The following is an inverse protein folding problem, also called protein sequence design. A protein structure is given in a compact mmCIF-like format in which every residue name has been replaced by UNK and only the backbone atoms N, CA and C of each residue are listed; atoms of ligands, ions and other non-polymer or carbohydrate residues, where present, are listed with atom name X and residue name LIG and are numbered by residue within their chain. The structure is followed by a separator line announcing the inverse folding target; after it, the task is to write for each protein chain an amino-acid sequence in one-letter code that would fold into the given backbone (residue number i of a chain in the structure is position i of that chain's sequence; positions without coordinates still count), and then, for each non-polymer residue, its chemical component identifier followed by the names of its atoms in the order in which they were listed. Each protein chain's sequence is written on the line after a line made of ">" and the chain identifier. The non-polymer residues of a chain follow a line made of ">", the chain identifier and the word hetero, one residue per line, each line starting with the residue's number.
data_IF_257870032889
#
_entry.id   IF_257870032889
#
_cell.length_a   1.000
_cell.length_b   1.000
_cell.length_c   1.000
_cell.angle_alpha   90.00
_cell.angle_beta   90.00
_cell.angle_gamma   90.00
#
_symmetry.space_group_name_H-M   'P 1'
#
loop_
_entity.id
_entity.type
_entity.pdbx_description
1 polymer ?
#
# COMPACT_ATOMS: atom_id res chain seq x y z
N UNK A 1 1.54 -6.83 7.63
CA UNK A 1 2.48 -6.39 7.09
C UNK A 1 3.07 -7.56 6.61
N UNK A 2 3.66 -7.33 5.20
CA UNK A 2 4.55 -8.53 4.55
C UNK A 2 5.44 -8.21 4.07
N UNK A 3 6.45 -9.40 4.20
CA UNK A 3 8.10 -9.37 2.99
C UNK A 3 8.23 -10.53 2.22
N UNK A 4 7.94 -10.33 1.14
CA UNK A 4 8.24 -10.96 0.07
C UNK A 4 9.09 -11.09 -1.28
N UNK A 5 9.29 -11.93 -2.03
CA UNK A 5 10.12 -12.63 -2.92
C UNK A 5 9.40 -12.70 -4.10
N UNK A 6 9.56 -12.08 -4.88
CA UNK A 6 8.25 -12.68 -6.34
C UNK A 6 9.18 -13.13 -7.65
N UNK A 7 8.82 -13.70 -8.02
CA UNK A 7 9.76 -14.45 -9.40
C UNK A 7 8.03 -14.81 -10.44
N UNK A 8 8.68 -13.74 -11.45
CA UNK A 8 7.86 -13.77 -12.43
C UNK A 8 8.44 -14.30 -13.54
N UNK A 9 7.93 -15.31 -14.02
CA UNK A 9 8.06 -16.55 -14.95
C UNK A 9 7.63 -16.18 -16.34
N UNK A 10 8.93 -16.13 -17.10
CA UNK A 10 9.13 -16.08 -18.83
C UNK A 10 7.95 -17.37 -19.13
N UNK A 11 8.15 -18.40 -18.89
CA UNK A 11 7.15 -19.66 -19.26
C UNK A 11 6.39 -20.59 -17.78
N UNK A 12 5.24 -20.56 -17.79
CA UNK A 12 4.72 -21.07 -16.69
C UNK A 12 4.56 -21.97 -16.70
N UNK A 13 5.11 -22.53 -15.16
CA UNK A 13 5.23 -23.70 -14.65
C UNK A 13 4.10 -24.86 -14.14
N UNK A 14 4.62 -25.92 -14.42
CA UNK A 14 2.89 -26.60 -13.45
C UNK A 14 3.52 -27.06 -12.03
N UNK A 15 2.31 -26.70 -10.92
CA UNK A 15 2.43 -27.13 -9.78
C UNK A 15 0.92 -28.27 -9.51
N UNK A 16 0.91 -28.93 -8.89
CA UNK A 16 -0.32 -30.16 -8.70
C UNK A 16 -0.98 -29.92 -10.09
N UNK A 17 -1.66 -29.08 -10.33
CA UNK A 17 -2.34 -29.71 -11.66
C UNK A 17 -3.04 -28.09 -12.16
N UNK A 18 -2.18 -26.64 -11.81
CA UNK A 18 -2.54 -25.32 -12.33
C UNK A 18 -1.21 -25.04 -12.92
N UNK A 19 -1.41 -24.47 -13.84
CA UNK A 19 -0.25 -23.30 -14.85
C UNK A 19 -0.09 -22.13 -13.21
N UNK A 20 1.37 -22.11 -13.31
CA UNK A 20 1.84 -20.64 -12.49
C UNK A 20 2.63 -20.09 -13.03
N UNK A 21 2.53 -18.50 -13.53
CA UNK A 21 3.47 -17.51 -13.95
C UNK A 21 3.98 -16.94 -13.16
N UNK A 22 3.32 -16.74 -12.02
CA UNK A 22 3.71 -15.85 -11.05
C UNK A 22 4.12 -16.63 -9.81
N UNK A 23 4.93 -16.84 -9.05
CA UNK A 23 5.31 -17.59 -7.67
C UNK A 23 6.13 -16.10 -6.81
N UNK A 24 5.29 -16.40 -5.55
CA UNK A 24 5.35 -15.61 -4.37
C UNK A 24 5.56 -16.66 -3.12
N UNK A 25 6.64 -15.83 -2.41
CA UNK A 25 7.47 -16.38 -1.26
C UNK A 25 7.08 -14.83 -0.19
N UNK A 26 6.46 -15.19 0.48
CA UNK A 26 6.35 -14.29 1.74
C UNK A 26 6.18 -14.36 3.17
N UNK A 27 6.41 -13.97 4.45
CA UNK A 27 6.33 -14.19 5.63
C UNK A 27 5.31 -12.93 5.91
N UNK A 28 4.62 -12.87 6.87
CA UNK A 28 3.75 -11.95 7.30
C UNK A 28 4.51 -11.54 8.56
N UNK A 29 4.30 -10.02 8.88
CA UNK A 29 4.92 -9.80 9.86
C UNK A 29 3.97 -8.58 10.45
N UNK A 30 3.73 -8.50 11.84
CA UNK A 30 2.96 -8.16 12.83
C UNK A 30 1.72 -9.31 13.01
N UNK A 31 1.09 -9.03 14.35
CA UNK A 31 0.09 -9.96 14.68
C UNK A 31 -1.15 -9.14 14.64
N UNK A 32 -2.35 -8.95 14.56
CA UNK A 32 -3.05 -8.05 14.91
C UNK A 32 -3.98 -8.37 15.87
N UNK A 33 -2.96 -7.78 16.98
CA UNK A 33 -2.93 -7.95 18.54
C UNK A 33 -4.59 -7.35 18.62
N UNK A 34 -5.91 -7.55 18.38
CA UNK A 34 -7.22 -7.42 19.22
C UNK A 34 -7.23 -8.11 20.73
N UNK A 35 -6.62 -7.20 21.37
CA UNK A 35 -6.85 -7.56 22.67
C UNK A 35 -7.82 -6.46 22.92
N UNK A 36 -9.22 -6.37 23.12
CA UNK A 36 -10.05 -5.50 23.46
C UNK A 36 -10.59 -5.89 24.74
N UNK A 37 -9.02 -5.95 26.13
CA UNK A 37 -9.53 -6.21 27.33
C UNK A 37 -8.64 -5.02 28.13
N UNK A 38 -9.71 -3.86 28.17
CA UNK A 38 -9.78 -3.80 29.33
C UNK A 38 -8.84 -3.06 30.42
N UNK A 39 -7.61 -2.83 30.14
CA UNK A 39 -6.54 -2.18 31.64
C UNK A 39 -5.59 -1.11 31.04
N UNK A 40 -5.66 0.50 30.56
CA UNK A 40 -5.11 1.65 29.86
C UNK A 40 -4.19 2.44 30.78
N UNK A 41 -3.75 1.46 31.91
CA UNK A 41 -2.82 2.27 33.09
C UNK A 41 -1.75 1.58 33.52
N UNK A 42 -1.38 0.41 32.96
CA UNK A 42 -0.28 -0.76 33.15
C UNK A 42 0.48 -1.48 32.19
N UNK A 43 -0.10 -1.26 30.90
CA UNK A 43 0.50 -1.56 29.63
C UNK A 43 1.72 -1.11 29.05
N UNK A 44 1.97 0.37 29.14
CA UNK A 44 2.95 1.48 28.42
C UNK A 44 4.05 0.35 28.48
N UNK A 45 4.73 -0.48 29.60
CA UNK A 45 6.17 -0.72 29.55
C UNK A 45 6.01 -2.00 28.38
N UNK A 46 5.21 -3.03 28.64
CA UNK A 46 4.66 -3.93 27.69
C UNK A 46 4.32 -3.90 26.31
N UNK A 47 3.55 -2.66 25.85
CA UNK A 47 3.37 -2.38 24.72
C UNK A 47 4.40 -1.88 24.15
N UNK A 48 5.81 -1.41 24.57
CA UNK A 48 7.08 -0.35 24.40
C UNK A 48 7.92 -1.57 23.94
N UNK A 49 7.95 -2.80 25.47
CA UNK A 49 8.40 -4.21 24.46
C UNK A 49 8.34 -5.19 23.46
N UNK A 50 6.96 -4.84 22.94
CA UNK A 50 5.81 -5.90 21.77
C UNK A 50 6.42 -4.93 20.74
N UNK A 51 6.38 -3.77 21.03
CA UNK A 51 6.94 -3.15 19.54
C UNK A 51 8.31 -2.59 19.41
N UNK A 52 9.53 -2.93 20.32
CA UNK A 52 10.74 -3.04 20.30
C UNK A 52 11.16 -4.38 19.81
N UNK A 53 10.47 -5.54 20.13
CA UNK A 53 9.83 -7.01 19.75
C UNK A 53 9.80 -7.42 18.28
N UNK A 54 8.74 -6.23 17.74
CA UNK A 54 8.48 -6.35 16.34
C UNK A 54 9.13 -5.58 15.65
N UNK A 55 10.09 -4.37 16.12
CA UNK A 55 10.66 -4.16 15.59
C UNK A 55 12.38 -4.98 14.94
N UNK A 56 12.63 -5.96 16.14
CA UNK A 56 13.37 -6.46 15.91
C UNK A 56 13.62 -7.53 15.04
N UNK A 57 12.33 -8.39 15.18
CA UNK A 57 11.97 -9.07 14.32
C UNK A 57 11.72 -8.80 12.76
N UNK A 58 11.37 -7.08 12.64
CA UNK A 58 11.61 -6.62 11.14
C UNK A 58 12.94 -6.74 10.64
N UNK A 59 13.40 -6.11 11.51
CA UNK A 59 15.37 -6.60 11.59
C UNK A 59 15.77 -7.19 11.32
N UNK A 60 15.69 -8.27 11.75
CA UNK A 60 15.88 -9.42 11.41
C UNK A 60 15.02 -10.56 9.78
N UNK A 61 14.33 -10.25 9.86
CA UNK A 61 13.92 -10.72 8.51
C UNK A 61 14.09 -10.01 7.42
N UNK A 62 14.25 -8.70 7.49
CA UNK A 62 15.14 -7.72 6.22
C UNK A 62 16.84 -8.32 6.20
N UNK A 63 17.07 -8.90 6.73
CA UNK A 63 18.85 -9.09 7.17
C UNK A 63 18.40 -10.77 6.56
N UNK A 64 17.47 -11.26 6.43
CA UNK A 64 17.55 -12.77 6.21
C UNK A 64 17.78 -13.19 5.19
N UNK A 65 16.46 -11.87 4.66
CA UNK A 65 16.02 -12.01 2.99
C UNK A 65 17.17 -11.36 2.28
N UNK A 66 17.63 -10.26 2.67
CA UNK A 66 18.82 -9.92 2.53
C UNK A 66 20.11 -10.89 1.94
N UNK A 67 20.37 -11.22 3.11
CA UNK A 67 21.40 -12.81 2.47
C UNK A 67 21.26 -13.64 1.83
N UNK A 68 19.67 -13.83 1.47
CA UNK A 68 19.18 -14.90 0.85
C UNK A 68 19.71 -14.26 -0.51
N UNK A 69 19.30 -13.04 -1.02
CA UNK A 69 19.07 -12.42 -2.21
C UNK A 69 21.02 -12.37 -2.72
N UNK A 70 21.74 -12.09 -1.76
CA UNK A 70 22.89 -11.88 -1.99
C UNK A 70 23.73 -13.38 -2.32
N UNK A 71 23.41 -13.89 -1.96
CA UNK A 71 23.75 -15.46 -1.76
C UNK A 71 23.01 -15.65 -3.60
N UNK A 72 22.18 -16.06 -4.08
CA UNK A 72 21.29 -16.19 -5.14
C UNK A 72 22.19 -15.62 -5.88
N UNK A 73 22.40 -14.26 -5.93
CA UNK A 73 22.70 -13.43 -6.92
C UNK A 73 24.46 -13.90 -6.95
N UNK A 74 25.00 -14.09 -5.72
CA UNK A 74 26.43 -14.78 -5.72
C UNK A 74 26.83 -16.19 -6.45
N UNK A 75 25.60 -16.95 -6.25
CA UNK A 75 25.93 -18.38 -7.19
C UNK A 75 25.19 -18.38 -8.59
N UNK A 76 24.24 -17.38 -9.01
CA UNK A 76 24.35 -17.31 -10.69
C UNK A 76 25.16 -16.62 -11.33
N UNK A 77 26.36 -15.71 -10.87
CA UNK A 77 27.40 -15.12 -10.99
C UNK A 77 26.51 -13.77 -11.75
N UNK A 78 25.38 -12.63 -10.99
CA UNK A 78 24.72 -12.02 -11.85
C UNK A 78 24.23 -12.19 -12.73
N UNK A 79 23.45 -13.61 -13.13
CA UNK A 79 22.44 -14.05 -14.33
C UNK A 79 21.32 -13.57 -13.81
N UNK A 80 20.42 -13.45 -12.17
CA UNK A 80 19.44 -13.24 -11.50
C UNK A 80 19.52 -12.41 -10.99
N UNK A 81 19.66 -10.71 -11.00
CA UNK A 81 19.11 -9.96 -9.97
C UNK A 81 17.82 -9.49 -9.10
N UNK A 82 17.63 -8.99 -8.16
CA UNK A 82 16.60 -8.78 -7.56
C UNK A 82 16.27 -7.42 -8.05
N UNK A 83 15.27 -7.27 -8.44
CA UNK A 83 14.73 -5.67 -8.26
C UNK A 83 14.04 -5.34 -6.72
N UNK A 84 14.36 -4.35 -6.81
CA UNK A 84 13.42 -3.27 -5.81
C UNK A 84 12.31 -2.44 -5.97
N UNK A 85 11.37 -2.27 -5.72
CA UNK A 85 10.61 -1.08 -6.11
C UNK A 85 10.56 -0.22 -5.48
N UNK A 86 10.64 0.93 -6.09
CA UNK A 86 10.67 2.40 -6.14
C UNK A 86 9.43 2.89 -5.08
N UNK A 87 9.44 3.23 -3.70
CA UNK A 87 8.12 3.36 -3.38
C UNK A 87 7.90 4.65 -3.33
N UNK A 88 8.93 5.54 -3.66
CA UNK A 88 8.83 7.16 -3.67
C UNK A 88 8.20 7.26 -5.18
N UNK A 89 8.07 7.21 -6.38
CA UNK A 89 7.50 6.86 -7.20
C UNK A 89 6.09 5.73 -7.67
N UNK A 90 5.62 5.42 -6.21
CA UNK A 90 4.72 4.55 -6.20
C UNK A 90 3.30 5.51 -6.53
N UNK A 91 2.41 5.38 -7.22
CA UNK A 91 1.02 5.76 -7.39
C UNK A 91 0.22 4.75 -7.19
N UNK A 92 -1.16 5.46 -6.78
CA UNK A 92 -2.58 4.56 -6.61
C UNK A 92 -3.15 4.01 -7.81
N UNK A 93 -3.95 2.80 -8.10
CA UNK A 93 -4.62 2.73 -8.87
C UNK A 93 -5.51 1.41 -9.00
N UNK A 94 -6.05 0.98 -9.44
CA UNK A 94 -7.26 0.02 -9.65
C UNK A 94 -6.68 -0.83 -10.59
N UNK A 95 -5.89 -1.82 -10.84
CA UNK A 95 -5.74 -2.45 -12.04
C UNK A 95 -6.63 -3.49 -12.10
N UNK A 96 -6.97 -4.67 -11.15
CA UNK A 96 -8.28 -4.98 -11.03
C UNK A 96 -9.32 -5.15 -10.59
N UNK A 97 -9.74 -4.90 -9.16
CA UNK A 97 -11.04 -4.45 -8.33
C UNK A 97 -10.77 -3.45 -7.14
N UNK A 98 -9.41 -3.80 -6.43
CA UNK A 98 -9.02 -2.84 -5.58
C UNK A 98 -8.40 -1.60 -5.77
N UNK A 99 -8.25 -0.95 -4.92
CA UNK A 99 -7.20 -0.21 -4.93
C UNK A 99 -5.95 -0.26 -4.37
N UNK A 100 -4.82 -0.28 -5.20
CA UNK A 100 -3.66 -0.46 -4.48
C UNK A 100 -2.61 0.33 -5.08
N UNK A 101 -1.40 0.31 -4.32
CA UNK A 101 -0.17 0.97 -4.31
C UNK A 101 0.61 0.24 -5.38
N UNK A 102 0.39 1.05 -6.95
CA UNK A 102 1.21 0.29 -7.82
C UNK A 102 3.12 0.90 -7.51
N UNK A 103 4.03 0.16 -7.65
CA UNK A 103 5.20 0.85 -7.21
C UNK A 103 5.91 0.05 -8.34
N UNK A 104 7.14 1.14 -9.38
CA UNK A 104 7.74 0.60 -10.72
C UNK A 104 8.99 0.30 -9.61
N UNK A 105 9.49 -0.67 -10.66
CA UNK A 105 11.08 -0.96 -10.74
C UNK A 105 12.09 -0.35 -11.45
N UNK A 106 13.20 -1.00 -11.54
CA UNK A 106 13.80 -0.69 -12.78
C UNK A 106 13.55 -1.03 -14.30
N UNK A 107 12.84 -2.46 -13.98
CA UNK A 107 12.63 -3.00 -15.54
C UNK A 107 10.79 -2.95 -15.30
N UNK A 108 10.14 -3.27 -14.28
CA UNK A 108 8.49 -3.70 -14.21
C UNK A 108 8.03 -2.49 -13.38
N UNK A 109 6.83 -2.34 -13.91
CA UNK A 109 5.66 -1.94 -12.89
C UNK A 109 4.65 -3.16 -12.32
N UNK A 110 4.85 -3.10 -11.00
CA UNK A 110 4.56 -4.01 -9.88
C UNK A 110 3.60 -3.69 -8.49
N UNK A 111 2.39 -4.56 -8.61
CA UNK A 111 1.79 -4.92 -7.48
C UNK A 111 2.02 -6.50 -7.08
N UNK A 112 2.70 -6.60 -5.72
CA UNK A 112 2.59 -7.61 -5.13
C UNK A 112 1.99 -8.25 -3.54
N UNK A 113 1.53 -7.10 -3.62
CA UNK A 113 1.57 -7.16 -2.10
C UNK A 113 -0.60 -7.97 -1.86
N UNK A 114 -1.23 -7.96 -2.86
CA UNK A 114 -2.29 -8.53 -3.36
C UNK A 114 -2.50 -9.37 -4.28
N UNK A 115 -3.70 -10.45 -4.20
CA UNK A 115 -3.98 -11.28 -5.05
C UNK A 115 -5.43 -10.50 -5.76
N UNK A 116 -5.26 -10.86 -7.40
CA UNK A 116 -3.88 -11.29 -8.28
C UNK A 116 -2.44 -10.48 -8.29
N UNK A 117 -1.39 -10.67 -8.15
CA UNK A 117 -0.56 -9.90 -8.52
C UNK A 117 -0.34 -9.00 -10.10
N UNK A 118 0.09 -8.32 -10.10
CA UNK A 118 0.25 -7.26 -11.41
C UNK A 118 1.51 -6.87 -11.33
N UNK A 119 1.67 -7.59 -12.66
CA UNK A 119 3.27 -6.79 -13.32
C UNK A 119 3.53 -6.66 -14.84
N UNK A 120 3.47 -5.73 -15.00
CA UNK A 120 4.05 -5.17 -16.33
C UNK A 120 5.55 -4.77 -16.40
N UNK A 121 6.15 -5.91 -17.69
CA UNK A 121 7.71 -5.60 -18.12
C UNK A 121 7.73 -4.21 -18.92
N UNK A 122 8.09 -3.25 -18.27
CA UNK A 122 8.48 -2.22 -19.29
C UNK A 122 8.95 -2.32 -20.68
N UNK A 123 9.88 -2.98 -20.57
CA UNK A 123 10.13 -3.11 -21.95
C UNK A 123 9.46 -3.79 -23.72
N UNK A 124 8.24 -4.56 -22.78
CA UNK A 124 7.25 -5.30 -23.43
C UNK A 124 6.04 -3.87 -24.14
N UNK A 125 6.07 -2.81 -23.08
CA UNK A 125 5.07 -1.69 -23.85
C UNK A 125 5.61 -0.79 -25.05
N UNK A 126 4.97 -0.60 -25.66
CA UNK A 126 5.01 0.43 -26.92
C UNK A 126 4.58 1.41 -26.58
N UNK A 127 3.51 1.56 -26.02
CA UNK A 127 2.58 2.64 -25.67
C UNK A 127 1.95 2.60 -24.74
N UNK A 128 1.97 4.18 -23.77
CA UNK A 128 0.63 3.74 -22.89
C UNK A 128 -0.18 5.38 -22.81
N UNK A 129 -1.61 4.95 -23.18
CA UNK A 129 -2.83 5.62 -23.09
C UNK A 129 -3.36 6.09 -21.86
N UNK A 130 -3.18 7.54 -21.79
CA UNK A 130 -3.94 7.94 -20.66
C UNK A 130 -5.65 8.81 -21.08
N UNK A 131 -6.62 7.60 -20.44
CA UNK A 131 -7.70 7.92 -20.53
C UNK A 131 -8.80 8.57 -19.86
N UNK A 132 -9.67 9.85 -20.01
CA UNK A 132 -10.38 10.10 -19.20
C UNK A 132 -9.83 11.46 -18.19
N UNK A 133 -8.80 12.04 -18.85
CA UNK A 133 -7.85 13.28 -18.44
C UNK A 133 -8.76 14.31 -19.14
N UNK A 134 -9.28 14.54 -18.01
CA UNK A 134 -10.42 16.13 -18.02
C UNK A 134 -10.10 16.85 -16.44
N UNK A 135 -10.36 18.47 -16.91
CA UNK A 135 -10.49 19.14 -15.57
C UNK A 135 -11.23 18.90 -14.59
N UNK A 136 -12.46 18.54 -14.73
CA UNK A 136 -13.39 18.41 -13.87
C UNK A 136 -13.58 16.65 -12.91
N UNK A 137 -12.41 15.83 -14.05
CA UNK A 137 -12.59 14.07 -13.70
C UNK A 137 -11.30 14.50 -12.39
N UNK A 138 -11.59 14.08 -11.50
CA UNK A 138 -10.42 13.34 -10.59
C UNK A 138 -9.59 12.29 -10.35
N UNK A 139 -10.21 11.59 -11.23
CA UNK A 139 -9.40 10.59 -11.44
C UNK A 139 -9.27 9.97 -13.54
N UNK A 140 -8.05 9.54 -13.26
CA UNK A 140 -7.76 9.22 -14.83
C UNK A 140 -7.66 7.77 -14.75
N UNK A 141 -7.35 7.19 -16.28
CA UNK A 141 -7.17 5.72 -16.56
C UNK A 141 -6.01 5.80 -17.20
N UNK A 142 -5.12 4.36 -17.08
CA UNK A 142 -3.86 4.33 -17.74
C UNK A 142 -3.95 3.05 -19.23
N UNK A 143 -3.72 2.57 -19.97
CA UNK A 143 -3.75 1.72 -20.67
C UNK A 143 -2.23 1.31 -20.84
N UNK A 144 -1.96 0.48 -20.72
CA UNK A 144 -0.90 -0.14 -21.56
C UNK A 144 -0.69 -1.08 -22.83
N UNK A 145 -0.53 -0.32 -23.68
CA UNK A 145 -0.16 -1.30 -25.02
C UNK A 145 1.27 -2.13 -25.48
N UNK A 146 0.93 -3.49 -25.47
CA UNK A 146 2.38 -4.29 -25.65
C UNK A 146 2.76 -3.72 -27.09
N UNK A 147 4.22 -4.39 -26.76
CA UNK A 147 4.52 -4.42 -28.45
C UNK A 147 3.80 -5.73 -29.58
N UNK A 148 3.45 -6.59 -28.90
CA UNK A 148 3.29 -7.81 -29.39
C UNK A 148 1.25 -7.78 -29.01
N UNK A 149 0.87 -7.10 -30.17
CA UNK A 149 -0.46 -6.85 -30.37
C UNK A 149 -1.70 -8.04 -29.94
N UNK A 150 -1.18 -9.55 -30.14
CA UNK A 150 -1.99 -10.56 -29.97
C UNK A 150 -2.10 -10.74 -28.18
N UNK A 151 -1.60 -9.84 -26.95
CA UNK A 151 -1.14 -9.59 -25.82
C UNK A 151 -2.47 -8.12 -25.93
N UNK A 152 -3.30 -8.91 -24.99
CA UNK A 152 -4.72 -7.99 -24.35
C UNK A 152 -3.60 -6.80 -23.84
N UNK A 153 -4.23 -5.80 -24.13
CA UNK A 153 -3.84 -4.25 -23.40
C UNK A 153 -4.44 -4.47 -21.66
N UNK A 154 -3.51 -4.30 -21.14
CA UNK A 154 -3.93 -3.92 -19.30
C UNK A 154 -4.11 -2.76 -18.91
N UNK A 155 -5.52 -2.26 -18.38
CA UNK A 155 -5.92 -1.48 -17.56
C UNK A 155 -5.51 -1.00 -16.08
N UNK A 156 -5.11 0.27 -15.86
CA UNK A 156 -4.77 0.75 -14.57
C UNK A 156 -6.12 1.91 -13.98
N UNK A 157 -7.16 1.80 -13.34
CA UNK A 157 -7.82 2.19 -13.57
C UNK A 157 -7.89 3.42 -12.10
N UNK A 158 -8.77 4.41 -12.07
CA UNK A 158 -9.12 5.50 -10.79
C UNK A 158 -7.79 5.72 -10.60
N UNK A 159 -6.76 6.68 -11.22
CA UNK A 159 -5.33 7.06 -10.77
C UNK A 159 -5.74 8.12 -10.63
N UNK A 160 -4.99 8.93 -9.50
CA UNK A 160 -5.55 10.05 -8.67
C UNK A 160 -5.03 10.82 -9.81
N UNK A 161 -5.89 12.35 -10.38
CA UNK A 161 -5.01 13.73 -11.04
C UNK A 161 -3.54 13.95 -10.75
N UNK A 162 -3.74 14.38 -9.25
CA UNK A 162 -2.61 14.21 -8.37
C UNK A 162 -1.22 13.49 -8.96
N UNK A 163 -1.13 12.10 -9.18
CA UNK A 163 -0.01 11.82 -10.11
C UNK A 163 -0.34 12.02 -11.47
N UNK A 164 -0.97 12.65 -11.85
CA UNK A 164 -0.41 12.83 -13.29
C UNK A 164 0.66 12.70 -13.98
N UNK A 165 1.32 13.91 -13.67
CA UNK A 165 2.63 14.37 -14.22
C UNK A 165 3.45 13.40 -13.03
N UNK A 166 3.60 12.90 -12.14
CA UNK A 166 4.95 12.10 -11.84
C UNK A 166 4.45 11.10 -12.71
N UNK A 167 3.38 10.41 -13.21
CA UNK A 167 3.72 9.20 -14.21
C UNK A 167 4.09 9.68 -14.85
N UNK A 168 3.61 11.05 -15.94
CA UNK A 168 4.34 11.12 -16.97
C UNK A 168 5.99 11.61 -17.23
N UNK A 169 6.30 12.08 -15.96
CA UNK A 169 7.35 12.08 -15.69
C UNK A 169 8.59 10.89 -15.88
N UNK A 170 7.48 9.52 -14.83
CA UNK A 170 8.17 8.50 -14.98
C UNK A 170 7.77 7.56 -16.21
N UNK A 171 7.26 7.95 -17.14
CA UNK A 171 6.87 7.02 -18.37
C UNK A 171 7.71 7.66 -19.36
N UNK A 172 8.49 9.09 -18.69
CA UNK A 172 9.58 9.52 -19.79
C UNK A 172 10.96 8.90 -19.47
N UNK A 173 11.30 8.74 -18.53
CA UNK A 173 12.15 8.63 -17.98
C UNK A 173 12.53 6.48 -18.07
N UNK A 174 11.69 6.25 -18.62
CA UNK A 174 11.55 5.17 -19.10
C UNK A 174 11.59 4.66 -20.96
N UNK A 175 11.66 6.46 -21.80
CA UNK A 175 11.45 6.20 -23.07
C UNK A 175 10.34 5.56 -23.11
N UNK A 176 8.97 5.70 -22.76
CA UNK A 176 7.88 4.93 -22.71
C UNK A 176 6.89 6.33 -23.73
N UNK A 177 6.73 6.11 -24.56
CA UNK A 177 5.74 7.28 -25.55
C UNK A 177 4.36 7.24 -24.63
N UNK A 178 3.73 8.05 -24.53
CA UNK A 178 1.92 8.65 -24.16
C UNK A 178 1.52 9.32 -24.84
N UNK A 179 0.24 8.91 -24.72
CA UNK A 179 -0.56 10.09 -25.61
C UNK A 179 -2.22 10.32 -24.03
N UNK A 180 -2.78 11.20 -24.50
CA UNK A 180 -3.99 11.78 -23.52
C UNK A 180 -5.04 11.98 -24.13
N UNK A 181 -6.04 11.23 -23.94
CA UNK A 181 -7.42 11.59 -24.22
C UNK A 181 -8.67 11.57 -23.22
N UNK A 182 -9.86 12.23 -24.09
CA UNK A 182 -10.96 12.48 -23.27
C UNK A 182 -11.74 11.45 -22.68
N UNK A 183 -11.70 10.92 -24.06
CA UNK A 183 -12.71 9.76 -24.10
C UNK A 183 -11.79 8.34 -23.68
N UNK A 184 -12.78 7.36 -23.32
CA UNK A 184 -12.54 5.75 -23.18
C UNK A 184 -12.90 5.24 -24.20
N UNK A 185 -11.75 4.58 -24.90
CA UNK A 185 -11.72 4.00 -25.93
C UNK A 185 -12.20 1.96 -25.82
N UNK A 186 -12.63 1.81 -27.16
CA UNK A 186 -12.94 0.11 -27.12
C UNK A 186 -11.69 -0.41 -27.84
N UNK A 187 -10.47 -0.51 -27.12
CA UNK A 187 -9.23 -1.68 -26.67
C UNK A 187 -9.68 -2.91 -27.64
N UNK A 188 -10.35 -3.50 -27.21
CA UNK A 188 -11.01 -4.81 -27.51
C UNK A 188 -11.09 -5.01 -29.31
N UNK A 189 -11.62 -3.64 -29.97
CA UNK A 189 -12.11 -3.65 -30.96
C UNK A 189 -10.70 -3.10 -32.03
N UNK A 190 -10.14 -1.72 -31.38
CA UNK A 190 -9.32 -1.12 -31.76
C UNK A 190 -8.00 -2.52 -32.00
N UNK A 191 -7.88 -3.52 -31.29
CA UNK A 191 -6.65 -4.66 -31.22
C UNK A 191 -7.02 -5.24 -32.34
N UNK A 192 -8.05 -5.45 -32.14
CA UNK A 192 -8.57 -6.73 -32.92
C UNK A 192 -8.16 -6.04 -35.10
N UNK A 193 -8.69 -5.03 -35.05
CA UNK A 193 -9.06 -3.79 -36.23
C UNK A 193 -6.98 -4.44 -36.50
N UNK A 194 -5.97 -3.50 -35.97
CA UNK A 194 -4.62 -4.11 -35.70
C UNK A 194 -3.91 -4.87 -36.15
N UNK A 195 -4.29 -6.00 -35.19
CA UNK A 195 -4.02 -7.67 -35.64
C UNK A 195 -4.59 -8.42 -36.80
N UNK A 196 -5.60 -7.75 -37.46
CA UNK A 196 -6.29 -8.37 -38.42
C UNK A 196 -5.28 -7.80 -40.02
N UNK A 197 -4.95 -6.34 -39.77
CA UNK A 197 -3.98 -6.06 -41.04
C UNK A 197 -3.56 -4.55 -40.08
N UNK A 198 -1.96 -4.87 -39.73
CA UNK A 198 -1.04 -4.59 -39.18
C UNK A 198 -0.40 -3.75 -40.08
N UNK A 199 -0.61 -3.71 -41.58
CA UNK A 199 0.41 -3.00 -42.52
C UNK A 199 -0.56 -1.63 -42.91
N UNK A 200 -1.98 -1.33 -43.13
CA UNK A 200 -2.66 -0.67 -42.95
C UNK A 200 -2.85 0.42 -42.05
N UNK A 201 -2.43 -0.64 -40.87
CA UNK A 201 -2.57 0.17 -39.25
C UNK A 201 -1.14 1.71 -39.70
N UNK A 202 -0.07 1.00 -40.33
CA UNK A 202 0.82 1.98 -39.98
C UNK A 202 0.97 2.57 -41.50
N UNK A 203 0.34 2.18 -42.69
CA UNK A 203 0.01 3.21 -43.73
C UNK A 203 -0.94 4.34 -43.05
N UNK A 204 -1.92 4.16 -42.34
CA UNK A 204 -2.71 5.09 -41.93
C UNK A 204 -1.90 6.15 -40.54
N UNK A 205 -1.38 6.16 -40.18
CA UNK A 205 -0.42 7.19 -39.23
C UNK A 205 -0.33 6.35 -37.98
N UNK A 206 -0.65 5.04 -37.79
CA UNK A 206 -0.40 4.15 -36.64
C UNK A 206 -1.11 4.75 -35.73
N UNK A 207 -0.33 5.20 -34.42
CA UNK A 207 -0.98 5.25 -33.63
C UNK A 207 -1.52 7.16 -33.35
N UNK A 208 -1.47 7.72 -34.22
CA UNK A 208 -1.30 9.43 -34.09
C UNK A 208 -2.91 9.75 -34.37
N UNK A 209 -4.02 8.75 -34.63
CA UNK A 209 -5.05 8.53 -33.75
C UNK A 209 -5.55 9.08 -32.43
N UNK A 210 -5.00 8.66 -31.88
CA UNK A 210 -4.90 8.96 -30.15
C UNK A 210 -4.24 9.97 -30.32
N UNK A 211 -3.92 11.15 -31.07
CA UNK A 211 -3.30 12.31 -30.54
C UNK A 211 -4.34 13.17 -30.85
N UNK A 212 -4.94 14.19 -29.97
CA UNK A 212 -6.18 15.27 -30.14
C UNK A 212 -5.81 15.86 -31.43
N UNK A 213 -5.08 16.15 -32.47
CA UNK A 213 -4.75 16.76 -33.38
C UNK A 213 -5.24 16.13 -34.57
N UNK A 214 -5.44 14.95 -34.89
CA UNK A 214 -5.90 14.28 -35.63
C UNK A 214 -7.36 14.12 -35.86
N UNK A 215 -8.35 15.04 -35.09
CA UNK A 215 -9.92 14.94 -35.40
C UNK A 215 -10.76 15.81 -34.79
N UNK A 216 -10.10 17.43 -34.75
CA UNK A 216 -11.79 18.09 -34.32
C UNK A 216 -10.94 19.38 -34.74
N UNK A 217 -10.55 19.75 -36.23
CA UNK A 217 -10.89 21.20 -36.69
C UNK A 217 -11.16 21.80 -37.83
N UNK A 218 -11.62 20.94 -38.57
CA UNK A 218 -12.53 21.22 -40.18
C UNK A 218 -14.12 20.95 -40.11
N UNK A 219 -14.57 20.64 -39.00
CA UNK A 219 -16.13 20.51 -39.00
C UNK A 219 -16.69 20.53 -38.29
N UNK A 220 -16.93 21.58 -37.85
CA UNK A 220 -18.35 21.68 -37.10
C UNK A 220 -18.50 23.80 -36.82
N UNK A 221 -18.32 24.42 -37.84
CA UNK A 221 -18.69 25.87 -37.91
C UNK A 221 -19.85 25.59 -39.28
N UNK A 222 -20.69 25.01 -38.36
CA UNK A 222 -21.82 25.54 -39.43
C UNK A 222 -23.04 26.50 -37.73
N UNK A 223 -23.00 28.12 -38.37
CA UNK A 223 -23.70 29.11 -38.13
C UNK A 223 -24.57 28.74 -36.95
N UNK A 224 -24.28 29.31 -35.72
CA UNK A 224 -25.29 30.19 -34.56
C UNK A 224 -25.22 31.82 -34.74
N UNK A 225 -25.99 31.98 -35.70
CA UNK A 225 -25.80 33.76 -35.85
C UNK A 225 -26.29 34.23 -33.98
N UNK A 226 -25.73 35.30 -33.61
CA UNK A 226 -26.02 35.73 -32.90
C UNK A 226 -27.00 36.39 -33.15
N UNK A 227 -28.21 36.58 -32.20
CA UNK A 227 -29.30 37.77 -31.99
C UNK A 227 -29.11 37.98 -31.22
N UNK A 228 -28.86 39.65 -31.23
CA UNK A 228 -28.96 40.73 -29.95
C UNK A 228 -30.59 40.92 -29.91
N UNK A 229 -30.63 41.23 -28.70
CA UNK A 229 -31.43 41.64 -27.68
C UNK A 229 -31.92 42.22 -26.32
N UNK A 230 -32.25 42.95 -26.64
CA UNK A 230 -31.70 44.30 -25.35
C UNK A 230 -33.16 44.45 -24.47
N UNK A 231 -33.23 44.76 -23.46
CA UNK A 231 -34.34 44.55 -22.23
C UNK A 231 -35.11 45.84 -22.51
N UNK A 232 -36.53 44.99 -21.74
CA UNK A 232 -37.71 45.64 -21.40
C UNK A 232 -38.63 45.08 -20.25
N UNK A 233 -38.89 45.87 -19.43
CA UNK A 233 -38.85 45.84 -18.49
C UNK A 233 -40.53 45.22 -18.03
N UNK A 234 -41.08 44.60 -16.74
CA UNK A 234 -41.72 44.85 -15.36
C UNK A 234 -42.44 44.09 -14.97
N UNK A 235 -42.17 43.64 -13.53
CA UNK A 235 -42.90 43.74 -12.54
C UNK A 235 -43.64 42.47 -12.07
N UNK A 236 -43.05 41.53 -11.19
CA UNK A 236 -44.14 41.11 -10.00
C UNK A 236 -42.67 40.60 -8.87
N UNK A 237 -43.07 40.96 -7.85
CA UNK A 237 -42.85 41.10 -6.77
C UNK A 237 -43.18 39.42 -5.90
N UNK A 238 -42.75 39.12 -5.23
CA UNK A 238 -42.91 37.88 -3.91
C UNK A 238 -41.84 37.77 -2.90
N UNK A 239 -41.54 38.69 -1.39
CA UNK A 239 -41.27 38.43 -0.77
C UNK A 239 -41.65 36.67 0.09
N UNK A 240 -40.86 35.79 0.25
CA UNK A 240 -41.34 35.12 1.42
C UNK A 240 -39.64 34.41 2.32
N UNK A 241 -40.40 34.97 3.90
CA UNK A 241 -39.16 35.12 4.85
C UNK A 241 -38.82 33.46 4.96
N UNK A 242 -37.40 33.47 5.95
CA UNK A 242 -36.86 33.26 7.34
C UNK A 242 -37.06 31.80 7.95
N UNK A 243 -35.77 31.53 8.68
CA UNK A 243 -36.03 30.40 9.25
C UNK A 243 -34.91 29.37 8.71
N UNK A 244 -34.05 28.72 9.87
CA UNK A 244 -33.33 28.95 11.01
C UNK A 244 -31.78 28.96 11.12
N UNK A 245 -31.03 28.72 12.08
CA UNK A 245 -30.18 28.79 12.91
C UNK A 245 -29.77 27.16 13.24
N UNK A 246 -28.47 26.98 12.56
CA UNK A 246 -27.69 26.05 13.64
C UNK A 246 -26.00 25.39 12.74
N UNK A 247 -24.91 25.96 12.97
CA UNK A 247 -25.06 25.63 14.23
C UNK A 247 -23.66 24.36 14.35
N UNK A 248 -22.28 24.43 14.19
CA UNK A 248 -21.56 23.24 14.44
C UNK A 248 -20.18 23.49 14.05
N UNK A 249 -18.94 23.65 14.69
CA UNK A 249 -17.47 24.03 14.39
C UNK A 249 -16.74 23.33 13.73
N UNK A 250 -16.54 23.81 12.94
CA UNK A 250 -15.03 22.94 12.34
C UNK A 250 -13.93 23.97 13.51
N UNK A 251 -13.10 22.57 13.54
CA UNK A 251 -11.58 22.86 14.18
C UNK A 251 -10.90 22.35 13.12
N UNK A 252 -9.99 23.83 12.69
CA UNK A 252 -8.66 23.96 12.28
C UNK A 252 -7.74 23.32 12.44
N UNK A 253 -7.60 21.40 12.30
CA UNK A 253 -6.03 21.10 12.87
C UNK A 253 -5.06 21.90 11.63
N UNK A 254 -4.27 22.78 12.09
CA UNK A 254 -3.48 23.23 11.40
C UNK A 254 -1.89 22.50 11.45
N UNK A 255 -1.92 21.43 10.71
CA UNK A 255 -0.67 20.75 11.36
C UNK A 255 0.87 21.91 10.89
N UNK A 256 1.53 22.43 11.74
CA UNK A 256 2.67 22.93 11.31
C UNK A 256 3.62 22.00 11.85
N UNK A 257 4.39 21.45 10.54
CA UNK A 257 5.44 20.94 10.61
C UNK A 257 6.81 22.12 10.95
N UNK A 258 7.23 21.67 12.54
CA UNK A 258 8.25 22.70 12.50
C UNK A 258 9.43 21.73 12.69
N UNK A 259 10.48 22.69 11.37
CA UNK A 259 11.96 22.05 11.39
C UNK A 259 12.70 21.96 13.08
N UNK A 260 12.83 21.06 13.49
CA UNK A 260 13.66 20.77 14.55
C UNK A 260 15.05 21.09 14.34
N UNK A 261 15.78 22.29 14.55
CA UNK A 261 16.60 22.83 14.07
C UNK A 261 17.57 22.21 14.98
N UNK A 262 18.94 21.55 14.76
CA UNK A 262 20.14 20.57 15.40
C UNK A 262 20.98 21.67 16.27
N UNK A 263 20.34 21.27 17.48
CA UNK A 263 21.39 21.99 18.70
C UNK A 263 22.04 20.65 19.15
N UNK A 264 23.15 20.51 19.45
CA UNK A 264 24.24 19.96 19.58
C UNK A 264 24.29 20.45 20.99
N UNK A 265 24.17 19.75 22.45
CA UNK A 265 24.84 19.99 23.80
C UNK A 265 25.08 18.64 24.09
N UNK A 266 26.10 18.83 24.52
CA UNK A 266 26.47 17.21 25.12
C UNK A 266 25.58 17.39 26.71
N UNK A 267 24.78 16.57 26.84
CA UNK A 267 24.37 15.90 28.07
C UNK A 267 24.64 14.35 28.28
N UNK A 268 25.38 13.38 28.35
CA UNK A 268 25.63 11.70 27.79
C UNK A 268 24.82 11.43 29.41
N UNK A 269 23.58 11.32 28.57
CA UNK A 269 22.79 10.15 29.49
C UNK A 269 23.51 9.04 29.99
N UNK A 270 23.03 8.57 31.42
CA UNK A 270 23.69 7.28 32.08
C UNK A 270 23.48 6.17 31.20
N UNK A 271 24.20 4.97 30.61
CA UNK A 271 24.16 4.12 30.82
C UNK A 271 23.16 2.99 31.13
N UNK A 272 22.19 2.21 30.58
CA UNK A 272 21.45 1.56 31.33
C UNK A 272 21.82 0.60 32.53
N UNK A 273 23.05 0.42 32.62
CA UNK A 273 23.87 -0.45 33.16
C UNK A 273 24.48 0.53 34.52
N UNK A 274 24.67 1.47 34.47
CA UNK A 274 24.41 2.51 35.71
C UNK A 274 23.40 2.85 36.59
N UNK A 275 22.13 2.88 35.60
CA UNK A 275 21.14 2.75 36.44
C UNK A 275 20.37 2.25 37.26
N UNK A 276 20.75 0.48 37.29
CA UNK A 276 20.76 -0.75 37.02
C UNK A 276 21.33 -0.48 38.58
N UNK A 277 22.97 -0.05 38.30
CA UNK A 277 23.94 -0.08 39.38
C UNK A 277 23.06 0.90 40.78
N UNK A 278 22.76 1.69 40.52
CA UNK A 278 22.18 2.92 41.56
C UNK A 278 21.15 2.48 42.01
N UNK A 279 19.89 1.56 41.46
CA UNK A 279 18.72 1.43 42.13
C UNK A 279 19.26 0.00 43.04
N UNK A 280 20.31 -1.09 42.42
CA UNK A 280 20.68 -1.78 43.64
C UNK A 280 20.84 -1.66 44.75
N UNK A 281 21.91 -0.46 44.41
CA UNK A 281 22.58 0.15 45.74
C UNK A 281 21.50 1.16 46.57
N UNK A 282 20.63 1.58 45.72
CA UNK A 282 19.44 2.43 46.61
C UNK A 282 18.73 0.90 47.69
N UNK A 283 18.49 0.15 47.13
CA UNK A 283 17.65 -1.02 48.13
C UNK A 283 18.49 -1.54 49.12
N UNK A 284 19.56 -1.67 48.66
CA UNK A 284 20.90 -2.39 49.89
C UNK A 284 20.79 -0.58 50.85
N UNK A 285 21.07 0.46 50.66
CA UNK A 285 20.95 1.35 51.34
C UNK A 285 19.40 1.33 52.61
N UNK A 286 18.63 1.25 51.76
CA UNK A 286 17.64 1.13 51.96
C UNK A 286 16.76 0.17 52.95
N UNK A 287 17.86 -0.72 53.53
CA UNK A 287 17.24 -1.84 54.53
C UNK A 287 16.62 -3.22 54.07
N UNK A 288 17.04 -3.66 52.77
CA UNK A 288 16.48 -4.74 52.37
C UNK A 288 16.69 -6.21 53.27
N UNK A 289 16.09 -6.48 54.38
CA UNK A 289 16.67 -7.44 55.11
C UNK A 289 16.98 -8.69 53.63
N UNK A 290 17.84 -9.57 53.60
CA UNK A 290 17.65 -10.89 52.93
C UNK A 290 17.95 -12.01 53.81
N UNK A 291 16.53 -12.31 54.41
CA UNK A 291 16.78 -13.21 55.55
C UNK A 291 16.16 -14.82 54.83
N UNK A 292 17.57 -15.53 54.97
CA UNK A 292 18.24 -17.06 54.13
C UNK A 292 16.62 -17.76 54.94
N UNK A 293 15.46 -17.74 54.93
CA UNK A 293 14.43 -18.95 55.41
C UNK A 293 14.67 -20.07 55.36
N UNK A 294 15.88 -20.83 56.40
CA UNK A 294 15.81 -21.66 56.41
C UNK A 294 14.74 -22.79 57.88
N UNK A 295 13.98 -23.21 57.46
CA UNK A 295 13.20 -24.50 58.07
C UNK A 295 13.12 -24.03 59.87
N UNK A 296 11.49 -23.86 59.97
CA UNK A 296 11.60 -24.50 61.59
C UNK A 296 10.07 -24.59 61.95
N UNK A 297 9.28 -25.87 61.82
CA UNK A 297 8.25 -26.07 62.34
C UNK A 297 7.65 -25.22 63.60
N UNK A 298 6.55 -25.30 63.94
CA UNK A 298 5.39 -25.54 65.06
C UNK A 298 4.45 -24.67 65.37
N UNK A 299 3.05 -25.64 65.18
CA UNK A 299 2.13 -25.58 66.21
C UNK A 299 0.74 -24.53 66.32
N UNK A 300 -0.31 -24.76 65.58
CA UNK A 300 -1.36 -24.17 66.45
C UNK A 300 -2.71 -24.62 65.41
N UNK A 301 -3.98 -25.56 65.54
CA UNK A 301 -3.96 -26.18 67.20
C UNK A 301 -5.48 -27.03 66.16
N UNK A 302 -6.00 -27.97 66.56
CA UNK A 302 -6.58 -29.42 66.10
C UNK A 302 -8.17 -28.60 66.45
N UNK A 303 -9.28 -28.83 65.81
CA UNK A 303 -10.43 -29.17 65.79
C UNK A 303 -10.81 -30.54 65.19
N UNK A 304 -11.51 -31.16 65.88
CA UNK A 304 -11.70 -32.78 66.04
C UNK A 304 -13.17 -32.91 65.06
N UNK A 305 -13.38 -33.41 64.37
CA UNK A 305 -14.41 -34.54 64.34
C UNK A 305 -14.43 -35.65 63.63
N UNK A 306 -14.45 -37.19 64.77
CA UNK A 306 -14.11 -38.29 63.46
C UNK A 306 -15.38 -38.25 62.74
N UNK A 307 -15.19 -39.43 61.57
CA UNK A 307 -15.52 -40.68 61.57
C UNK A 307 -15.21 -41.42 60.21
N UNK A 308 -14.81 -42.79 59.75
CA UNK A 308 -14.28 -43.68 59.34
C UNK A 308 -15.56 -44.36 58.51
N UNK A 309 -15.75 -44.28 57.57
CA UNK A 309 -16.31 -45.67 56.52
C UNK A 309 -17.57 -46.42 56.57
N UNK A 310 -17.64 -47.49 55.57
CA UNK A 310 -17.10 -48.00 54.24
C UNK A 310 -18.05 -48.03 52.99
N UNK A 311 -17.67 -48.61 51.89
CA UNK A 311 -17.85 -49.68 50.68
C UNK A 311 -18.82 -48.83 49.70
N UNK A 312 -18.40 -49.19 48.88
CA UNK A 312 -18.42 -49.94 47.35
C UNK A 312 -19.72 -50.07 46.53
N UNK A 313 -19.46 -49.85 45.20
CA UNK A 313 -20.66 -50.50 44.21
C UNK A 313 -21.35 -49.35 43.63
N UNK A 314 -21.81 -49.23 42.08
CA UNK A 314 -21.45 -50.06 40.76
C UNK A 314 -21.76 -49.53 39.64
N UNK A 315 -21.21 -50.12 38.83
CA UNK A 315 -21.50 -49.60 37.22
C UNK A 315 -22.70 -49.39 36.87
N UNK A 316 -23.01 -49.23 35.57
CA UNK A 316 -23.50 -48.62 34.36
C UNK A 316 -25.02 -47.75 34.51
N UNK A 317 -25.28 -47.04 33.65
CA UNK A 317 -25.24 -47.15 31.95
C UNK A 317 -25.53 -46.26 31.21
#
# INVERSE_FOLDING_TARGET
>A
MIILIHFHLKNAIIIGKKKYRDIQYYTEVGEITTDLGKHQHMHDRDDLQAEQAERELRQRLKAAFKHFIDRVEGITHGQIEFDVPFRELGFVGVPFRSTVLLQPTTHCLVMLTEQPVFVITLDEVELVHFERVQFHLKNFDMVFIFKEYTRKVEHVNSIPMTSLDSVKEWLNSCDIKYTEGVQSLNWARIMKTITNDPQDFIENGGWSFLEPDSSDEEQAEEEEEESEYAPSGSDAVVESDESELSGETEESEEDSEFEEELGTDEESGKDWSELEEEATMADIERGGHVEEDTNLSRKRKKSSQKHETPSKRKRRK
#
